data_IF_291172679459
#
_entry.id   IF_291172679459
#
_cell.length_a   1.000
_cell.length_b   1.000
_cell.length_c   1.000
_cell.angle_alpha   90.00
_cell.angle_beta   90.00
_cell.angle_gamma   90.00
#
_symmetry.space_group_name_H-M   'P 1'
#
loop_
_entity.id
_entity.type
_entity.pdbx_description
1 polymer ?
2 water ?
#
# COMPACT_ATOMS: atom_id res chain seq x y z
N UNK A 4 -10.81 -14.52 15.55
CA UNK A 4 -10.80 -13.26 14.79
C UNK A 4 -12.19 -12.68 14.65
N UNK A 5 -12.30 -11.35 14.61
CA UNK A 5 -13.58 -10.70 14.37
C UNK A 5 -13.81 -10.61 12.86
N UNK A 6 -14.87 -9.92 12.46
CA UNK A 6 -15.24 -9.90 11.04
C UNK A 6 -14.18 -9.18 10.19
N UNK A 7 -13.60 -8.10 10.72
CA UNK A 7 -12.64 -7.32 9.92
C UNK A 7 -11.29 -8.00 9.84
N UNK A 8 -10.84 -8.61 10.94
CA UNK A 8 -9.63 -9.44 10.89
C UNK A 8 -9.81 -10.59 9.91
N UNK A 9 -11.01 -11.18 9.90
CA UNK A 9 -11.34 -12.24 8.94
C UNK A 9 -11.22 -11.73 7.50
N UNK A 10 -11.81 -10.56 7.24
CA UNK A 10 -11.76 -10.00 5.89
C UNK A 10 -10.33 -9.71 5.46
N UNK A 11 -9.52 -9.17 6.37
CA UNK A 11 -8.15 -8.87 6.02
C UNK A 11 -7.36 -10.15 5.74
N UNK A 12 -7.65 -11.20 6.50
CA UNK A 12 -6.98 -12.49 6.24
C UNK A 12 -7.40 -13.06 4.88
N UNK A 13 -8.70 -13.00 4.56
CA UNK A 13 -9.14 -13.49 3.25
C UNK A 13 -8.46 -12.73 2.12
N UNK A 14 -8.36 -11.40 2.26
CA UNK A 14 -7.70 -10.62 1.22
C UNK A 14 -6.25 -11.05 1.05
N UNK A 15 -5.54 -11.19 2.17
CA UNK A 15 -4.12 -11.53 2.09
C UNK A 15 -3.93 -12.92 1.48
N UNK A 16 -4.79 -13.87 1.86
CA UNK A 16 -4.66 -15.22 1.30
C UNK A 16 -4.97 -15.25 -0.19
N UNK A 17 -5.88 -14.38 -0.65
CA UNK A 17 -6.09 -14.27 -2.09
C UNK A 17 -4.86 -13.70 -2.79
N UNK A 18 -4.30 -12.61 -2.27
CA UNK A 18 -3.10 -12.04 -2.87
C UNK A 18 -1.95 -13.04 -2.87
N UNK A 19 -1.89 -13.90 -1.87
CA UNK A 19 -0.82 -14.87 -1.79
C UNK A 19 -1.05 -16.08 -2.69
N UNK A 20 -2.25 -16.19 -3.27
CA UNK A 20 -2.59 -17.32 -4.11
C UNK A 20 -3.07 -18.55 -3.38
N UNK A 21 -3.40 -18.45 -2.11
CA UNK A 21 -3.82 -19.61 -1.31
C UNK A 21 -5.27 -19.55 -0.91
N UNK A 22 -6.02 -18.52 -1.32
CA UNK A 22 -7.43 -18.42 -1.01
C UNK A 22 -8.25 -18.09 -2.24
N UNK A 23 -9.56 -18.01 -2.04
CA UNK A 23 -10.50 -17.57 -3.06
C UNK A 23 -10.79 -16.08 -2.90
N UNK A 24 -11.18 -15.44 -4.01
CA UNK A 24 -11.34 -14.00 -4.03
C UNK A 24 -12.41 -13.55 -3.05
N UNK A 25 -12.32 -12.31 -2.54
CA UNK A 25 -13.35 -11.77 -1.65
C UNK A 25 -14.51 -11.13 -2.43
N UNK A 32 -22.62 -1.18 -6.52
CA UNK A 32 -21.77 0.00 -6.70
C UNK A 32 -21.30 0.09 -8.14
N UNK A 33 -21.58 1.22 -8.79
CA UNK A 33 -21.18 1.46 -10.18
C UNK A 33 -20.25 2.65 -10.31
N UNK A 34 -19.63 3.09 -9.23
CA UNK A 34 -18.77 4.27 -9.27
C UNK A 34 -17.49 3.93 -10.01
N UNK A 35 -17.21 4.65 -11.09
CA UNK A 35 -15.97 4.38 -11.83
C UNK A 35 -14.74 4.68 -10.99
N UNK A 36 -14.84 5.58 -10.01
CA UNK A 36 -13.68 5.92 -9.19
C UNK A 36 -13.27 4.77 -8.27
N UNK A 37 -14.20 3.89 -7.93
CA UNK A 37 -13.95 2.78 -7.01
C UNK A 37 -13.43 1.57 -7.80
N UNK A 38 -12.36 0.95 -7.29
CA UNK A 38 -11.92 -0.35 -7.78
C UNK A 38 -11.86 -1.29 -6.59
N UNK A 39 -12.72 -2.31 -6.60
CA UNK A 39 -12.87 -3.19 -5.44
C UNK A 39 -11.81 -4.28 -5.47
N UNK A 40 -11.48 -4.81 -4.28
CA UNK A 40 -10.52 -5.91 -4.25
C UNK A 40 -11.05 -7.11 -5.02
N UNK A 41 -12.38 -7.27 -5.08
CA UNK A 41 -12.98 -8.35 -5.88
C UNK A 41 -12.62 -8.25 -7.37
N UNK A 42 -12.16 -7.09 -7.82
CA UNK A 42 -11.84 -6.86 -9.23
C UNK A 42 -10.43 -7.30 -9.61
N UNK A 43 -9.60 -7.66 -8.64
CA UNK A 43 -8.20 -7.95 -8.91
C UNK A 43 -8.09 -9.33 -9.54
N UNK A 44 -7.65 -9.40 -10.79
CA UNK A 44 -7.48 -10.67 -11.51
C UNK A 44 -6.00 -10.78 -11.86
N UNK A 45 -5.36 -11.86 -11.40
CA UNK A 45 -3.94 -12.04 -11.65
C UNK A 45 -3.70 -12.66 -13.02
N UNK A 46 -2.66 -12.16 -13.70
CA UNK A 46 -2.18 -12.74 -14.95
C UNK A 46 -0.67 -12.88 -14.86
N UNK A 47 -0.14 -13.92 -15.49
CA UNK A 47 1.29 -14.16 -15.39
C UNK A 47 1.99 -13.52 -16.58
N UNK A 48 3.07 -12.80 -16.31
CA UNK A 48 3.87 -12.14 -17.32
C UNK A 48 5.33 -12.44 -16.99
N UNK A 49 6.04 -13.05 -17.93
CA UNK A 49 7.43 -13.45 -17.74
C UNK A 49 7.61 -14.27 -16.48
N UNK A 50 6.59 -15.06 -16.11
CA UNK A 50 6.65 -15.92 -14.95
C UNK A 50 6.12 -15.33 -13.65
N UNK A 51 5.83 -14.03 -13.59
CA UNK A 51 5.43 -13.38 -12.34
C UNK A 51 3.96 -13.04 -12.40
N UNK A 52 3.24 -13.16 -11.26
CA UNK A 52 1.80 -12.89 -11.26
C UNK A 52 1.54 -11.42 -10.95
N UNK A 53 0.75 -10.73 -11.82
CA UNK A 53 0.41 -9.32 -11.62
C UNK A 53 -1.10 -9.15 -11.51
N UNK A 54 -1.55 -8.28 -10.60
CA UNK A 54 -2.95 -7.84 -10.59
C UNK A 54 -3.02 -6.35 -10.35
N UNK A 55 -3.69 -5.60 -11.23
CA UNK A 55 -3.79 -4.15 -11.04
C UNK A 55 -5.23 -3.72 -10.77
N UNK A 56 -5.37 -2.70 -9.92
CA UNK A 56 -6.65 -2.02 -9.79
C UNK A 56 -7.03 -1.36 -11.11
N UNK A 57 -8.33 -1.20 -11.33
CA UNK A 57 -8.81 -0.35 -12.41
C UNK A 57 -8.63 1.12 -12.02
N UNK A 58 -7.71 1.81 -12.69
CA UNK A 58 -7.49 3.23 -12.49
C UNK A 58 -7.65 3.92 -13.84
N UNK A 59 -7.93 5.23 -13.80
CA UNK A 59 -8.13 5.97 -15.04
C UNK A 59 -6.98 5.73 -16.02
N UNK A 60 -5.74 5.91 -15.56
CA UNK A 60 -4.57 5.49 -16.32
C UNK A 60 -4.21 4.06 -15.93
N UNK A 61 -4.08 3.19 -16.93
CA UNK A 61 -3.95 1.76 -16.68
C UNK A 61 -2.68 1.47 -15.88
N UNK A 62 -2.80 0.46 -14.99
CA UNK A 62 -1.65 -0.20 -14.37
C UNK A 62 -0.83 0.74 -13.50
N UNK A 63 -1.47 1.70 -12.82
CA UNK A 63 -0.72 2.59 -11.94
C UNK A 63 -0.59 2.08 -10.51
N UNK A 64 -1.40 1.10 -10.11
CA UNK A 64 -1.37 0.60 -8.74
C UNK A 64 -1.73 -0.87 -8.76
N UNK A 65 -0.82 -1.73 -8.31
CA UNK A 65 -1.10 -3.15 -8.41
C UNK A 65 -0.25 -3.97 -7.47
N UNK A 66 -0.30 -5.28 -7.67
CA UNK A 66 0.43 -6.26 -6.84
C UNK A 66 1.20 -7.20 -7.75
N UNK A 67 2.42 -7.53 -7.32
CA UNK A 67 3.27 -8.55 -7.93
C UNK A 67 3.43 -9.70 -6.93
N UNK A 68 3.06 -10.90 -7.35
CA UNK A 68 3.17 -12.10 -6.51
C UNK A 68 4.32 -12.96 -7.05
N UNK A 69 5.25 -13.28 -6.14
CA UNK A 69 6.51 -13.98 -6.42
C UNK A 69 6.46 -15.36 -5.78
N UNK A 70 6.76 -16.39 -6.59
CA UNK A 70 7.00 -17.73 -6.08
C UNK A 70 8.25 -17.72 -5.19
N UNK A 71 8.43 -18.74 -4.36
CA UNK A 71 9.61 -18.79 -3.49
C UNK A 71 10.92 -18.56 -4.23
N UNK A 72 11.71 -17.62 -3.73
CA UNK A 72 13.05 -17.29 -4.22
C UNK A 72 13.05 -16.79 -5.66
N UNK A 73 11.88 -16.44 -6.22
CA UNK A 73 11.79 -16.08 -7.62
C UNK A 73 12.44 -14.73 -7.92
N UNK A 74 13.10 -14.66 -9.09
CA UNK A 74 13.79 -13.47 -9.55
C UNK A 74 12.97 -12.74 -10.59
N UNK A 75 12.98 -11.42 -10.53
CA UNK A 75 12.52 -10.58 -11.63
C UNK A 75 13.71 -9.83 -12.22
N UNK A 76 13.98 -10.05 -13.50
CA UNK A 76 15.17 -9.52 -14.15
C UNK A 76 15.14 -8.00 -14.20
N UNK A 77 16.31 -7.42 -14.44
CA UNK A 77 16.49 -5.97 -14.32
C UNK A 77 15.60 -5.24 -15.30
N UNK A 78 14.95 -4.19 -14.81
CA UNK A 78 14.16 -3.27 -15.61
C UNK A 78 14.59 -1.84 -15.27
N UNK A 79 13.99 -0.86 -15.96
CA UNK A 79 14.33 0.54 -15.76
C UNK A 79 13.05 1.35 -15.60
N UNK A 80 12.99 2.17 -14.55
CA UNK A 80 11.85 3.06 -14.37
C UNK A 80 11.88 4.17 -15.42
N UNK A 81 10.73 4.40 -16.10
CA UNK A 81 10.67 5.28 -17.28
C UNK A 81 9.72 6.47 -17.17
N UNK A 82 8.42 6.26 -17.39
CA UNK A 82 7.58 7.44 -17.62
C UNK A 82 6.94 7.88 -16.33
N UNK A 83 7.02 7.05 -15.27
CA UNK A 83 6.55 7.42 -13.94
C UNK A 83 7.55 6.95 -12.88
N UNK A 84 7.81 7.78 -11.87
CA UNK A 84 8.61 7.31 -10.73
C UNK A 84 7.90 6.12 -10.10
N UNK A 85 8.68 5.21 -9.52
CA UNK A 85 8.12 3.93 -9.07
C UNK A 85 8.34 3.76 -7.58
N UNK A 86 7.32 3.31 -6.87
CA UNK A 86 7.48 2.94 -5.47
C UNK A 86 7.13 1.47 -5.32
N UNK A 87 7.96 0.71 -4.58
CA UNK A 87 7.67 -0.68 -4.29
C UNK A 87 7.50 -0.84 -2.79
N UNK A 88 6.36 -1.40 -2.37
CA UNK A 88 6.01 -1.51 -0.96
C UNK A 88 5.64 -2.96 -0.64
N UNK A 89 6.29 -3.54 0.35
CA UNK A 89 6.09 -4.96 0.63
C UNK A 89 4.74 -5.17 1.27
N UNK A 90 3.89 -5.94 0.61
CA UNK A 90 2.59 -6.31 1.13
C UNK A 90 2.64 -7.58 1.97
N UNK A 91 3.51 -8.53 1.63
CA UNK A 91 3.71 -9.71 2.46
C UNK A 91 5.06 -10.34 2.15
N UNK A 92 5.77 -10.82 3.18
CA UNK A 92 7.03 -11.49 2.94
C UNK A 92 8.25 -10.60 2.99
N UNK A 93 9.26 -10.89 2.16
CA UNK A 93 10.54 -10.19 2.23
C UNK A 93 11.20 -10.21 0.85
N UNK A 94 11.85 -9.10 0.48
CA UNK A 94 12.44 -8.93 -0.85
C UNK A 94 13.85 -8.36 -0.77
N UNK A 95 14.68 -8.81 -1.71
CA UNK A 95 15.96 -8.17 -2.02
C UNK A 95 15.80 -7.36 -3.29
N UNK A 96 16.22 -6.11 -3.25
CA UNK A 96 16.12 -5.20 -4.39
C UNK A 96 17.50 -4.63 -4.66
N UNK A 97 17.93 -4.70 -5.91
CA UNK A 97 19.23 -4.18 -6.35
C UNK A 97 18.98 -3.01 -7.30
N UNK A 98 19.61 -1.87 -7.03
CA UNK A 98 19.37 -0.68 -7.85
C UNK A 98 20.68 -0.07 -8.32
N UNK A 99 20.63 0.55 -9.49
CA UNK A 99 21.77 1.26 -10.08
C UNK A 99 21.20 2.56 -10.66
N UNK A 100 21.43 3.66 -9.95
CA UNK A 100 20.92 4.96 -10.35
C UNK A 100 21.81 5.57 -11.44
N UNK A 101 21.22 6.49 -12.20
CA UNK A 101 21.96 7.15 -13.28
C UNK A 101 23.17 7.88 -12.71
N UNK A 102 24.32 7.73 -13.36
CA UNK A 102 25.54 8.39 -12.96
C UNK A 102 26.38 7.61 -11.97
N UNK A 103 25.81 6.64 -11.26
CA UNK A 103 26.54 5.86 -10.28
C UNK A 103 27.03 4.56 -10.92
N UNK A 104 28.14 4.06 -10.40
CA UNK A 104 28.71 2.82 -10.87
C UNK A 104 28.54 1.65 -9.90
N UNK A 105 28.23 1.93 -8.63
CA UNK A 105 28.04 0.87 -7.64
C UNK A 105 26.56 0.69 -7.33
N UNK A 106 26.10 -0.55 -7.43
CA UNK A 106 24.72 -0.85 -7.10
C UNK A 106 24.48 -0.69 -5.59
N UNK A 107 23.20 -0.56 -5.24
CA UNK A 107 22.75 -0.51 -3.86
C UNK A 107 21.88 -1.74 -3.64
N UNK A 108 22.08 -2.42 -2.51
CA UNK A 108 21.30 -3.59 -2.17
C UNK A 108 20.41 -3.25 -0.97
N UNK A 109 19.12 -3.55 -1.10
CA UNK A 109 18.13 -3.26 -0.07
C UNK A 109 17.38 -4.53 0.28
N UNK A 110 17.15 -4.75 1.57
CA UNK A 110 16.32 -5.83 2.07
C UNK A 110 15.07 -5.20 2.66
N UNK A 111 13.90 -5.60 2.18
CA UNK A 111 12.63 -5.00 2.56
C UNK A 111 11.72 -6.07 3.17
N UNK A 112 11.24 -5.81 4.39
CA UNK A 112 10.23 -6.63 5.03
C UNK A 112 8.86 -5.95 4.89
N UNK A 113 7.83 -6.58 5.48
CA UNK A 113 6.47 -6.13 5.23
C UNK A 113 6.28 -4.71 5.74
N UNK A 114 5.67 -3.86 4.92
CA UNK A 114 5.50 -2.47 5.24
C UNK A 114 6.63 -1.56 4.82
N UNK A 115 7.80 -2.11 4.46
CA UNK A 115 8.90 -1.30 3.97
C UNK A 115 8.69 -0.94 2.51
N UNK A 116 9.23 0.20 2.10
CA UNK A 116 9.14 0.61 0.70
C UNK A 116 10.48 1.14 0.22
N UNK A 117 10.61 1.19 -1.09
CA UNK A 117 11.77 1.78 -1.75
C UNK A 117 11.27 2.63 -2.93
N UNK A 118 11.89 3.80 -3.10
CA UNK A 118 11.61 4.70 -4.21
C UNK A 118 12.64 4.46 -5.31
N UNK A 119 12.17 4.17 -6.51
CA UNK A 119 12.98 3.98 -7.70
C UNK A 119 12.79 5.20 -8.59
N UNK A 120 13.83 6.03 -8.69
CA UNK A 120 13.80 7.22 -9.52
C UNK A 120 13.77 6.86 -11.00
N UNK A 121 13.32 7.81 -11.81
CA UNK A 121 13.44 7.72 -13.26
C UNK A 121 14.86 7.37 -13.66
N UNK A 122 14.99 6.42 -14.58
CA UNK A 122 16.28 6.05 -15.08
C UNK A 122 17.03 5.04 -14.25
N UNK A 123 16.57 4.76 -13.03
CA UNK A 123 17.25 3.77 -12.19
C UNK A 123 16.93 2.36 -12.68
N UNK A 124 17.98 1.54 -12.74
CA UNK A 124 17.87 0.14 -13.13
C UNK A 124 17.68 -0.68 -11.85
N UNK A 125 16.68 -1.56 -11.84
CA UNK A 125 16.34 -2.26 -10.61
C UNK A 125 15.95 -3.71 -10.90
N UNK A 126 16.38 -4.61 -10.04
CA UNK A 126 15.96 -6.00 -10.09
C UNK A 126 15.52 -6.44 -8.70
N UNK A 127 14.68 -7.48 -8.66
CA UNK A 127 13.96 -7.89 -7.45
C UNK A 127 14.06 -9.39 -7.31
N UNK A 128 14.28 -9.87 -6.08
CA UNK A 128 14.21 -11.30 -5.79
C UNK A 128 13.47 -11.52 -4.49
N UNK A 129 12.53 -12.45 -4.50
CA UNK A 129 11.89 -12.93 -3.29
C UNK A 129 12.97 -13.49 -2.37
N UNK A 130 13.05 -12.98 -1.14
CA UNK A 130 14.15 -13.36 -0.25
C UNK A 130 13.86 -14.63 0.54
N UNK A 131 12.64 -15.15 0.52
CA UNK A 131 12.27 -16.25 1.39
C UNK A 131 11.73 -17.41 0.58
N UNK A 132 11.58 -18.57 1.25
CA UNK A 132 11.10 -19.80 0.63
C UNK A 132 9.58 -19.92 0.65
N UNK A 133 8.87 -18.80 0.58
CA UNK A 133 7.42 -18.73 0.62
C UNK A 133 6.98 -17.69 -0.39
N UNK A 134 5.70 -17.68 -0.74
CA UNK A 134 5.17 -16.64 -1.64
C UNK A 134 5.30 -15.27 -0.98
N UNK A 135 5.83 -14.30 -1.73
CA UNK A 135 5.87 -12.93 -1.24
C UNK A 135 5.11 -12.05 -2.22
N UNK A 136 4.63 -10.90 -1.73
CA UNK A 136 3.76 -10.01 -2.51
C UNK A 136 4.24 -8.57 -2.35
N UNK A 137 4.43 -7.88 -3.47
CA UNK A 137 4.93 -6.52 -3.53
C UNK A 137 3.83 -5.63 -4.09
N UNK A 138 3.60 -4.47 -3.48
CA UNK A 138 2.72 -3.47 -4.09
C UNK A 138 3.56 -2.56 -4.97
N UNK A 139 3.06 -2.27 -6.17
CA UNK A 139 3.75 -1.42 -7.14
C UNK A 139 2.90 -0.17 -7.36
N UNK A 140 3.50 0.99 -7.13
CA UNK A 140 2.82 2.28 -7.16
C UNK A 140 3.54 3.18 -8.17
N UNK A 141 2.86 3.51 -9.27
CA UNK A 141 3.42 4.44 -10.24
C UNK A 141 2.67 5.78 -10.16
N UNK A 142 3.41 6.87 -10.29
CA UNK A 142 2.86 8.20 -10.00
C UNK A 142 2.61 9.02 -11.26
N UNK B 1 -7.87 -19.26 14.53
CA UNK B 1 -6.64 -18.55 14.17
C UNK B 1 -5.48 -19.55 14.05
N UNK B 2 -5.13 -19.91 12.81
CA UNK B 2 -4.02 -20.84 12.61
C UNK B 2 -2.71 -20.25 13.11
N UNK B 3 -1.94 -21.08 13.81
CA UNK B 3 -0.64 -20.67 14.35
C UNK B 3 0.22 -20.03 13.27
N UNK B 4 0.63 -18.79 13.53
CA UNK B 4 1.30 -17.99 12.51
C UNK B 4 2.73 -18.45 12.26
N UNK B 5 3.15 -18.36 11.00
CA UNK B 5 4.58 -18.47 10.69
C UNK B 5 5.25 -17.10 10.90
N UNK B 6 6.54 -17.04 10.63
CA UNK B 6 7.29 -15.82 10.92
C UNK B 6 6.80 -14.65 10.09
N UNK B 7 6.46 -14.88 8.82
CA UNK B 7 6.01 -13.77 7.98
C UNK B 7 4.62 -13.30 8.40
N UNK B 8 3.77 -14.23 8.80
CA UNK B 8 2.46 -13.85 9.32
C UNK B 8 2.60 -13.08 10.63
N UNK B 9 3.55 -13.49 11.48
CA UNK B 9 3.80 -12.71 12.70
C UNK B 9 4.25 -11.29 12.37
N UNK B 10 5.12 -11.14 11.38
CA UNK B 10 5.57 -9.80 11.00
C UNK B 10 4.41 -8.95 10.47
N UNK B 11 3.60 -9.53 9.59
CA UNK B 11 2.46 -8.80 9.05
C UNK B 11 1.49 -8.41 10.15
N UNK B 12 1.23 -9.31 11.09
CA UNK B 12 0.32 -8.99 12.18
C UNK B 12 0.89 -7.90 13.09
N UNK B 13 2.20 -7.95 13.36
CA UNK B 13 2.80 -6.89 14.16
C UNK B 13 2.65 -5.54 13.48
N UNK B 14 2.93 -5.48 12.16
CA UNK B 14 2.75 -4.23 11.43
C UNK B 14 1.32 -3.73 11.55
N UNK B 15 0.34 -4.60 11.31
CA UNK B 15 -1.06 -4.14 11.31
C UNK B 15 -1.51 -3.71 12.71
N UNK B 16 -1.06 -4.43 13.74
CA UNK B 16 -1.38 -4.02 15.11
C UNK B 16 -0.79 -2.66 15.42
N UNK B 17 0.42 -2.38 14.91
CA UNK B 17 1.01 -1.07 15.11
C UNK B 17 0.24 0.01 14.36
N UNK B 18 -0.16 -0.26 13.12
CA UNK B 18 -0.96 0.72 12.38
C UNK B 18 -2.28 0.99 13.10
N UNK B 19 -2.90 -0.05 13.65
CA UNK B 19 -4.16 0.11 14.36
C UNK B 19 -3.99 0.81 15.70
N UNK B 20 -2.76 0.98 16.19
CA UNK B 20 -2.57 1.55 17.51
C UNK B 20 -2.85 0.61 18.65
N UNK B 21 -3.10 -0.67 18.38
CA UNK B 21 -3.33 -1.66 19.44
C UNK B 21 -2.05 -2.38 19.84
N UNK B 22 -0.94 -2.13 19.14
CA UNK B 22 0.32 -2.76 19.45
C UNK B 22 1.42 -1.74 19.65
N UNK B 23 2.21 -1.93 20.70
CA UNK B 23 3.29 -1.01 21.05
C UNK B 23 4.64 -1.43 20.50
N UNK B 24 4.76 -2.65 19.97
CA UNK B 24 5.98 -3.06 19.31
C UNK B 24 5.97 -2.48 17.90
N UNK B 25 6.98 -1.71 17.50
CA UNK B 25 7.01 -1.16 16.13
C UNK B 25 7.37 -2.25 15.14
N UNK B 26 7.06 -2.04 13.86
CA UNK B 26 7.53 -2.98 12.84
C UNK B 26 9.04 -3.15 12.92
N UNK B 27 9.52 -4.30 12.48
CA UNK B 27 10.94 -4.60 12.60
C UNK B 27 11.78 -3.69 11.71
N UNK B 28 12.97 -3.34 12.18
CA UNK B 28 13.86 -2.51 11.38
C UNK B 28 14.77 -3.39 10.51
N UNK B 29 15.57 -2.74 9.68
CA UNK B 29 16.54 -3.44 8.83
C UNK B 29 17.73 -2.52 8.61
N UNK B 30 18.91 -3.11 8.38
CA UNK B 30 20.07 -2.28 8.09
C UNK B 30 19.92 -1.52 6.78
N UNK B 31 19.01 -1.99 5.92
CA UNK B 31 18.73 -1.24 4.69
C UNK B 31 18.10 0.12 4.95
N UNK B 32 17.66 0.41 6.19
CA UNK B 32 17.17 1.76 6.45
C UNK B 32 18.29 2.78 6.46
N UNK B 33 19.54 2.33 6.30
CA UNK B 33 20.60 3.30 6.02
C UNK B 33 20.58 3.79 4.57
N UNK B 34 19.79 3.16 3.70
CA UNK B 34 19.80 3.49 2.27
C UNK B 34 18.90 4.68 1.98
N UNK B 35 19.40 5.63 1.19
CA UNK B 35 18.68 6.88 0.95
C UNK B 35 17.29 6.62 0.36
N UNK B 36 17.17 5.62 -0.52
CA UNK B 36 15.92 5.35 -1.21
C UNK B 36 14.92 4.54 -0.40
N UNK B 37 15.32 4.00 0.75
CA UNK B 37 14.43 3.13 1.52
C UNK B 37 13.70 3.96 2.56
N UNK B 38 12.39 3.70 2.70
CA UNK B 38 11.60 4.18 3.84
C UNK B 38 10.98 2.95 4.53
N UNK B 39 11.48 2.64 5.73
CA UNK B 39 11.04 1.46 6.47
C UNK B 39 9.80 1.78 7.28
N UNK B 40 8.96 0.76 7.49
CA UNK B 40 7.80 0.96 8.35
C UNK B 40 8.23 1.26 9.79
N UNK B 41 9.40 0.76 10.19
CA UNK B 41 9.92 1.02 11.53
C UNK B 41 10.07 2.52 11.79
N UNK B 42 10.31 3.31 10.75
CA UNK B 42 10.53 4.75 10.88
C UNK B 42 9.22 5.53 11.02
N UNK B 43 8.08 4.93 10.73
CA UNK B 43 6.81 5.65 10.77
C UNK B 43 6.51 6.11 12.18
N UNK B 44 5.93 7.31 12.30
CA UNK B 44 5.44 7.82 13.58
C UNK B 44 4.17 8.61 13.31
N UNK B 45 3.12 8.30 14.07
CA UNK B 45 1.83 8.93 13.89
C UNK B 45 1.77 10.28 14.62
N UNK B 46 1.23 11.29 13.96
CA UNK B 46 0.95 12.61 14.52
C UNK B 46 -0.53 12.90 14.36
N UNK B 47 -1.15 13.51 15.36
CA UNK B 47 -2.58 13.75 15.34
C UNK B 47 -2.88 15.16 14.83
N UNK B 48 -3.73 15.25 13.82
CA UNK B 48 -4.21 16.52 13.29
C UNK B 48 -5.73 16.47 13.26
N UNK B 49 -6.38 17.41 13.95
CA UNK B 49 -7.83 17.47 14.02
C UNK B 49 -8.40 16.13 14.46
N UNK B 50 -7.71 15.48 15.37
CA UNK B 50 -8.15 14.23 15.95
C UNK B 50 -7.90 12.98 15.11
N UNK B 51 -7.31 13.11 13.93
CA UNK B 51 -7.01 11.97 13.08
C UNK B 51 -5.51 11.71 13.11
N UNK B 52 -5.12 10.43 13.24
CA UNK B 52 -3.69 10.11 13.30
C UNK B 52 -3.16 9.90 11.88
N UNK B 53 -2.06 10.57 11.54
CA UNK B 53 -1.43 10.45 10.23
C UNK B 53 0.01 9.98 10.38
N UNK B 54 0.47 9.12 9.48
CA UNK B 54 1.89 8.78 9.45
C UNK B 54 2.33 8.60 8.01
N UNK B 55 3.31 9.39 7.55
CA UNK B 55 3.77 9.27 6.17
C UNK B 55 5.19 8.71 6.11
N UNK B 56 5.44 7.89 5.10
CA UNK B 56 6.80 7.48 4.79
C UNK B 56 7.65 8.70 4.47
N UNK B 57 8.87 8.71 5.02
CA UNK B 57 9.82 9.79 4.82
C UNK B 57 10.49 9.68 3.45
N UNK B 58 9.66 9.69 2.41
CA UNK B 58 10.12 9.71 1.03
C UNK B 58 10.71 11.08 0.68
N UNK B 59 11.32 11.16 -0.50
CA UNK B 59 11.98 12.40 -0.91
C UNK B 59 10.99 13.56 -1.03
N UNK B 60 9.76 13.28 -1.51
CA UNK B 60 8.73 14.33 -1.62
C UNK B 60 7.91 14.50 -0.34
N UNK B 61 8.05 13.60 0.64
CA UNK B 61 7.69 13.76 2.05
C UNK B 61 6.22 13.70 2.45
N UNK B 62 5.29 13.64 1.50
CA UNK B 62 3.87 13.70 1.85
C UNK B 62 3.10 13.03 0.72
N UNK B 63 3.60 11.88 0.24
CA UNK B 63 3.00 11.28 -0.92
C UNK B 63 2.54 9.84 -0.70
N UNK B 64 2.96 9.19 0.38
CA UNK B 64 2.49 7.84 0.68
C UNK B 64 2.44 7.68 2.19
N UNK B 65 1.26 7.38 2.73
CA UNK B 65 1.15 7.32 4.18
C UNK B 65 -0.12 6.62 4.62
N UNK B 66 -0.42 6.73 5.91
CA UNK B 66 -1.57 6.09 6.52
C UNK B 66 -2.38 7.09 7.32
N UNK B 67 -3.70 6.94 7.25
CA UNK B 67 -4.64 7.61 8.14
C UNK B 67 -5.26 6.57 9.07
N UNK B 68 -5.18 6.83 10.38
CA UNK B 68 -5.73 5.99 11.43
C UNK B 68 -6.94 6.71 12.01
N UNK B 69 -8.10 6.06 11.93
CA UNK B 69 -9.37 6.61 12.36
C UNK B 69 -9.85 5.89 13.60
N UNK B 70 -10.26 6.67 14.58
CA UNK B 70 -10.89 6.17 15.76
C UNK B 70 -12.28 5.62 15.39
N UNK B 71 -12.92 4.85 16.28
CA UNK B 71 -14.25 4.32 15.95
C UNK B 71 -15.21 5.42 15.54
N UNK B 72 -15.82 5.24 14.36
CA UNK B 72 -16.83 6.14 13.80
C UNK B 72 -16.31 7.57 13.57
N UNK B 73 -15.00 7.78 13.64
CA UNK B 73 -14.46 9.11 13.48
C UNK B 73 -14.63 9.60 12.05
N UNK B 74 -14.88 10.92 11.92
CA UNK B 74 -15.00 11.58 10.63
C UNK B 74 -13.78 12.45 10.35
N UNK B 75 -13.32 12.42 9.11
CA UNK B 75 -12.41 13.42 8.58
C UNK B 75 -13.24 14.41 7.77
N UNK B 76 -13.16 15.69 8.12
CA UNK B 76 -14.04 16.64 7.47
C UNK B 76 -13.65 16.82 6.01
N UNK B 77 -14.61 17.35 5.24
CA UNK B 77 -14.46 17.64 3.82
C UNK B 77 -13.17 18.39 3.50
N UNK B 78 -12.42 17.88 2.52
CA UNK B 78 -11.25 18.54 1.96
C UNK B 78 -11.38 18.57 0.44
N UNK B 79 -10.76 19.57 -0.19
CA UNK B 79 -10.61 19.58 -1.65
C UNK B 79 -9.21 19.10 -2.01
N UNK B 80 -9.14 18.15 -2.96
CA UNK B 80 -7.85 17.68 -3.49
C UNK B 80 -7.32 18.79 -4.40
N UNK B 81 -6.80 19.85 -3.76
CA UNK B 81 -6.53 21.11 -4.45
C UNK B 81 -5.36 20.99 -5.43
N UNK B 82 -4.31 20.27 -5.06
CA UNK B 82 -3.07 20.19 -5.83
C UNK B 82 -2.80 18.76 -6.30
N UNK B 83 -2.81 17.79 -5.36
CA UNK B 83 -2.48 16.42 -5.72
C UNK B 83 -3.71 15.54 -5.71
N UNK B 84 -4.00 14.83 -6.80
CA UNK B 84 -4.99 13.75 -6.73
C UNK B 84 -4.49 12.68 -5.78
N UNK B 85 -5.39 11.83 -5.32
CA UNK B 85 -4.92 10.77 -4.44
C UNK B 85 -5.73 9.50 -4.66
N UNK B 86 -5.20 8.40 -4.12
CA UNK B 86 -5.91 7.14 -4.05
C UNK B 86 -6.01 6.75 -2.58
N UNK B 87 -7.20 6.33 -2.15
CA UNK B 87 -7.42 5.84 -0.81
C UNK B 87 -7.63 4.33 -0.87
N UNK B 88 -6.77 3.59 -0.17
CA UNK B 88 -6.77 2.13 -0.21
C UNK B 88 -6.88 1.59 1.21
N UNK B 89 -7.97 0.87 1.48
CA UNK B 89 -8.26 0.44 2.84
C UNK B 89 -7.29 -0.66 3.27
N UNK B 90 -6.60 -0.42 4.40
CA UNK B 90 -5.68 -1.37 4.99
C UNK B 90 -6.34 -2.22 6.07
N UNK B 91 -7.30 -1.65 6.79
CA UNK B 91 -8.02 -2.42 7.79
C UNK B 91 -9.34 -1.72 8.07
N UNK B 92 -10.40 -2.50 8.21
CA UNK B 92 -11.67 -1.90 8.59
C UNK B 92 -12.57 -1.54 7.43
N UNK B 93 -13.39 -0.51 7.61
CA UNK B 93 -14.37 -0.12 6.61
C UNK B 93 -14.58 1.38 6.68
N UNK B 94 -14.78 1.99 5.51
CA UNK B 94 -14.90 3.43 5.41
C UNK B 94 -16.07 3.81 4.52
N UNK B 95 -16.70 4.93 4.84
CA UNK B 95 -17.65 5.60 3.98
C UNK B 95 -16.98 6.86 3.43
N UNK B 96 -17.01 7.02 2.10
CA UNK B 96 -16.37 8.15 1.43
C UNK B 96 -17.43 8.90 0.64
N UNK B 97 -17.49 10.22 0.82
CA UNK B 97 -18.38 11.08 0.05
C UNK B 97 -17.55 11.95 -0.87
N UNK B 98 -17.91 11.98 -2.16
CA UNK B 98 -17.16 12.74 -3.16
C UNK B 98 -18.08 13.63 -3.98
N UNK B 99 -17.57 14.82 -4.33
CA UNK B 99 -18.21 15.76 -5.24
C UNK B 99 -17.14 16.20 -6.24
N UNK B 100 -17.30 15.79 -7.50
CA UNK B 100 -16.27 16.01 -8.51
C UNK B 100 -16.53 17.32 -9.25
N UNK B 101 -15.45 17.95 -9.71
CA UNK B 101 -15.59 19.19 -10.48
C UNK B 101 -16.55 18.97 -11.64
N UNK B 102 -17.46 19.91 -11.84
CA UNK B 102 -18.40 19.84 -12.93
C UNK B 102 -19.64 19.03 -12.64
N UNK B 103 -19.71 18.42 -11.46
CA UNK B 103 -20.85 17.58 -11.11
C UNK B 103 -21.65 18.23 -9.99
N UNK B 104 -22.93 17.85 -9.90
CA UNK B 104 -23.84 18.40 -8.92
C UNK B 104 -24.13 17.47 -7.76
N UNK B 105 -24.00 16.16 -7.96
CA UNK B 105 -24.43 15.17 -6.98
C UNK B 105 -23.23 14.68 -6.17
N UNK B 106 -23.35 14.75 -4.85
CA UNK B 106 -22.44 14.05 -3.97
C UNK B 106 -22.70 12.54 -4.07
N UNK B 107 -21.62 11.76 -4.15
CA UNK B 107 -21.72 10.31 -4.32
C UNK B 107 -21.13 9.63 -3.08
N UNK B 108 -21.81 8.59 -2.61
CA UNK B 108 -21.47 7.87 -1.40
C UNK B 108 -20.92 6.50 -1.80
N UNK B 109 -19.73 6.15 -1.31
CA UNK B 109 -19.12 4.85 -1.58
C UNK B 109 -18.72 4.20 -0.26
N UNK B 110 -18.81 2.87 -0.22
CA UNK B 110 -18.41 2.10 0.95
C UNK B 110 -17.24 1.23 0.56
N UNK B 111 -16.14 1.32 1.32
CA UNK B 111 -14.90 0.61 1.03
C UNK B 111 -14.56 -0.35 2.17
N UNK B 112 -14.28 -1.60 1.80
CA UNK B 112 -13.77 -2.60 2.74
C UNK B 112 -12.30 -2.86 2.42
N UNK B 113 -11.69 -3.75 3.20
CA UNK B 113 -10.25 -3.91 3.13
C UNK B 113 -9.83 -4.33 1.73
N UNK B 114 -8.78 -3.68 1.21
CA UNK B 114 -8.30 -3.89 -0.12
C UNK B 114 -9.01 -3.11 -1.21
N UNK B 115 -10.12 -2.45 -0.88
CA UNK B 115 -10.80 -1.60 -1.84
C UNK B 115 -10.08 -0.25 -1.95
N UNK B 116 -10.17 0.35 -3.13
CA UNK B 116 -9.53 1.63 -3.42
C UNK B 116 -10.50 2.58 -4.10
N UNK B 117 -10.33 3.87 -3.84
CA UNK B 117 -11.03 4.92 -4.58
C UNK B 117 -10.03 5.95 -5.08
N UNK B 118 -10.22 6.41 -6.31
CA UNK B 118 -9.41 7.43 -6.94
C UNK B 118 -10.12 8.78 -6.76
N UNK B 119 -9.42 9.75 -6.17
CA UNK B 119 -9.89 11.10 -5.93
C UNK B 119 -9.18 12.01 -6.91
N UNK B 120 -9.91 12.54 -7.90
CA UNK B 120 -9.29 13.40 -8.90
C UNK B 120 -8.98 14.78 -8.33
N UNK B 121 -8.08 15.48 -9.02
CA UNK B 121 -7.76 16.84 -8.65
C UNK B 121 -9.02 17.70 -8.66
N UNK B 122 -9.22 18.48 -7.61
CA UNK B 122 -10.36 19.36 -7.47
C UNK B 122 -11.57 18.75 -6.80
N UNK B 123 -11.61 17.43 -6.63
CA UNK B 123 -12.74 16.77 -5.98
C UNK B 123 -12.78 17.11 -4.50
N UNK B 124 -13.98 17.37 -3.98
CA UNK B 124 -14.17 17.55 -2.55
C UNK B 124 -14.60 16.22 -1.95
N UNK B 125 -13.91 15.79 -0.89
CA UNK B 125 -14.16 14.45 -0.37
C UNK B 125 -14.10 14.45 1.15
N UNK B 126 -14.96 13.62 1.75
CA UNK B 126 -14.93 13.39 3.20
C UNK B 126 -14.93 11.89 3.48
N UNK B 127 -14.44 11.53 4.67
CA UNK B 127 -14.20 10.13 5.07
C UNK B 127 -14.72 9.92 6.48
N UNK B 128 -15.48 8.83 6.68
CA UNK B 128 -15.89 8.41 8.01
C UNK B 128 -15.60 6.93 8.20
N UNK B 129 -14.96 6.59 9.31
CA UNK B 129 -14.85 5.21 9.77
C UNK B 129 -16.25 4.63 9.93
N UNK B 130 -16.53 3.54 9.24
CA UNK B 130 -17.89 2.98 9.24
C UNK B 130 -18.17 2.02 10.39
N UNK B 131 -17.18 1.71 11.24
CA UNK B 131 -17.35 0.68 12.25
C UNK B 131 -16.84 1.15 13.61
N UNK B 132 -17.19 0.37 14.64
CA UNK B 132 -16.87 0.67 16.03
C UNK B 132 -15.49 0.16 16.44
N UNK B 133 -14.56 0.11 15.49
CA UNK B 133 -13.17 -0.24 15.75
C UNK B 133 -12.28 0.74 14.98
N UNK B 134 -11.00 0.79 15.37
CA UNK B 134 -10.06 1.61 14.63
C UNK B 134 -9.93 1.05 13.22
N UNK B 135 -10.08 1.93 12.22
CA UNK B 135 -9.85 1.55 10.83
C UNK B 135 -8.66 2.33 10.29
N UNK B 136 -8.04 1.79 9.24
CA UNK B 136 -6.80 2.34 8.70
C UNK B 136 -6.88 2.35 7.19
N UNK B 137 -6.53 3.49 6.58
CA UNK B 137 -6.43 3.52 5.13
C UNK B 137 -5.07 4.07 4.71
N UNK B 138 -4.61 3.62 3.55
CA UNK B 138 -3.39 4.12 2.94
C UNK B 138 -3.76 5.25 1.99
N UNK B 139 -3.02 6.35 2.09
CA UNK B 139 -3.21 7.54 1.27
C UNK B 139 -2.04 7.62 0.28
N UNK B 140 -2.34 7.55 -1.01
CA UNK B 140 -1.35 7.55 -2.08
C UNK B 140 -1.63 8.78 -2.94
N UNK B 141 -0.71 9.74 -2.93
CA UNK B 141 -0.91 10.95 -3.72
C UNK B 141 -0.03 10.93 -4.97
N UNK B 142 -0.51 11.56 -6.05
CA UNK B 142 0.29 11.64 -7.27
C UNK B 142 0.49 13.09 -7.72
#
# INVERSE_FOLDING_TARGET
TPLRDEQEEASTKLMQWLRGVGDAPPSASMSDENASVSSANELIFCQVDGIDYAFYNTKEKAMLGYMRFKPYQKRSMKQAKVHPLKLLVQFGEFNVETLAVGEEKEVHSVLRVGDMIEIDRGTRYSIQNAIDKVSVLMCIRS
TPLRDEQEEASTKLMQWLRGVGDAPPSASMSDENASVSSANELIFCQVDGIDYAFYNTKEKAMLGYMRFKPYQKRSMKQAKVHPLKLLVQFGEFNVETLAVGEEKEVHSVLRVGDMIEIDRGTRYSIQNAIDKVSVLMCIRS
#
